data_IF_832183345703
#
_entry.id   IF_832183345703
#
_cell.length_a   1.000
_cell.length_b   1.000
_cell.length_c   1.000
_cell.angle_alpha   90.00
_cell.angle_beta   90.00
_cell.angle_gamma   90.00
#
_symmetry.space_group_name_H-M   'P 1'
#
loop_
_entity.id
_entity.type
_entity.pdbx_description
1 polymer ?
#
# COMPACT_ATOMS: atom_id res chain seq x y z
N UNK A 1 5.75 -30.49 22.60
CA UNK A 1 4.57 -29.44 22.77
C UNK A 1 4.65 -28.96 21.29
N UNK A 2 3.90 -28.90 20.69
CA UNK A 2 3.70 -28.21 19.03
C UNK A 2 2.90 -27.12 18.75
N UNK A 3 3.73 -26.37 17.77
CA UNK A 3 3.22 -24.90 18.02
C UNK A 3 2.46 -24.48 17.77
N UNK A 4 1.29 -25.45 17.43
CA UNK A 4 -0.50 -24.69 17.82
C UNK A 4 -0.63 -25.18 18.92
N UNK A 5 -0.27 -25.98 20.20
CA UNK A 5 -0.82 -25.77 21.53
C UNK A 5 -0.23 -24.68 22.28
N UNK A 6 1.01 -23.87 21.96
CA UNK A 6 1.52 -22.78 22.60
C UNK A 6 0.79 -21.34 21.64
N UNK A 7 -0.11 -20.51 22.63
CA UNK A 7 -0.74 -19.48 22.24
C UNK A 7 0.33 -18.54 21.32
N UNK A 8 1.81 -18.31 22.03
CA UNK A 8 2.76 -17.87 21.09
C UNK A 8 3.23 -18.20 19.51
N UNK A 9 3.14 -19.64 19.68
CA UNK A 9 3.09 -20.53 18.32
C UNK A 9 2.62 -20.17 17.36
N UNK A 10 0.99 -19.97 17.86
CA UNK A 10 -0.32 -19.59 17.25
C UNK A 10 -0.09 -18.08 16.40
N UNK A 11 -0.17 -17.15 16.97
CA UNK A 11 0.44 -16.20 16.90
C UNK A 11 1.74 -15.42 15.76
N UNK A 12 2.93 -16.47 15.33
CA UNK A 12 3.80 -16.89 14.80
C UNK A 12 3.35 -17.56 13.49
N UNK A 13 2.54 -18.09 13.62
CA UNK A 13 1.98 -19.55 12.62
C UNK A 13 0.94 -18.55 11.61
N UNK A 14 0.07 -17.53 12.41
CA UNK A 14 -0.90 -17.01 12.04
C UNK A 14 -0.49 -15.54 11.06
N UNK A 15 0.76 -14.79 11.94
CA UNK A 15 1.79 -13.90 10.95
C UNK A 15 2.56 -13.65 9.48
N UNK A 16 2.68 -15.79 9.75
CA UNK A 16 3.35 -16.42 8.56
C UNK A 16 3.14 -16.38 7.46
N UNK A 17 1.76 -16.87 7.80
CA UNK A 17 0.51 -17.00 7.25
C UNK A 17 -0.25 -15.71 6.44
N UNK A 18 0.19 -14.68 6.96
CA UNK A 18 -0.56 -13.68 6.16
C UNK A 18 0.30 -12.80 5.73
N UNK A 19 1.76 -13.26 5.83
CA UNK A 19 3.03 -12.39 5.15
C UNK A 19 2.94 -13.48 3.48
N UNK A 20 2.46 -14.60 3.84
CA UNK A 20 2.90 -15.27 3.01
C UNK A 20 1.83 -15.13 2.01
N UNK A 21 0.50 -15.19 2.27
CA UNK A 21 -1.19 -14.54 1.58
C UNK A 21 -0.56 -13.27 0.98
N UNK A 22 -0.08 -12.17 1.19
CA UNK A 22 0.10 -11.49 1.01
C UNK A 22 1.21 -11.34 -0.41
N UNK A 23 2.06 -12.15 0.23
CA UNK A 23 3.36 -12.21 -0.82
C UNK A 23 2.63 -12.71 -2.06
N UNK A 24 2.20 -13.80 -2.32
CA UNK A 24 1.07 -14.10 -3.52
C UNK A 24 0.01 -13.23 -4.50
N UNK A 25 -0.79 -12.78 -3.25
CA UNK A 25 -1.74 -11.10 -3.49
C UNK A 25 -0.95 -10.32 -4.09
N UNK A 26 -0.01 -9.86 -3.97
CA UNK A 26 0.75 -8.98 -4.32
C UNK A 26 2.01 -9.04 -5.80
N UNK A 27 1.97 -10.40 -5.85
CA UNK A 27 2.62 -10.98 -7.10
C UNK A 27 1.67 -11.25 -8.22
N UNK A 28 0.46 -11.49 -7.59
CA UNK A 28 -1.08 -11.37 -8.94
C UNK A 28 -0.99 -9.99 -9.15
N UNK A 29 -1.41 -9.30 -8.02
CA UNK A 29 -1.83 -7.78 -8.59
C UNK A 29 -0.74 -7.83 -9.47
N UNK A 30 0.89 -7.49 -9.32
CA UNK A 30 1.87 -7.31 -10.20
C UNK A 30 1.41 -7.85 -11.24
N UNK A 31 1.16 -8.97 -11.46
CA UNK A 31 1.35 -10.03 -12.69
C UNK A 31 -0.12 -9.36 -14.01
N UNK A 32 -1.21 -9.46 -12.81
CA UNK A 32 -2.40 -8.72 -14.00
C UNK A 32 -2.40 -7.33 -14.50
N UNK A 33 -1.73 -6.35 -13.19
CA UNK A 33 -1.59 -5.43 -13.50
C UNK A 33 -0.69 -5.05 -14.96
N UNK A 34 0.28 -5.62 -15.02
CA UNK A 34 1.41 -5.47 -16.22
C UNK A 34 0.79 -6.07 -17.46
N UNK A 35 -0.56 -7.37 -17.45
CA UNK A 35 -1.14 -7.77 -18.17
C UNK A 35 -2.29 -6.73 -18.68
N UNK A 36 -2.91 -6.16 -17.80
CA UNK A 36 -3.55 -5.16 -18.29
C UNK A 36 -2.94 -3.92 -19.15
N UNK A 37 -2.06 -3.02 -18.50
CA UNK A 37 -0.62 -2.01 -19.16
C UNK A 37 -0.60 -2.69 -20.26
N UNK A 38 -0.17 -3.27 -20.78
CA UNK A 38 0.29 -4.19 -22.25
C UNK A 38 -0.69 -4.38 -23.37
N UNK A 39 -2.19 -4.17 -22.78
CA UNK A 39 -3.53 -4.20 -23.68
C UNK A 39 -3.77 -2.86 -23.94
N UNK A 40 -3.09 -1.69 -22.98
CA UNK A 40 -3.41 -0.23 -24.00
C UNK A 40 -4.73 -0.08 -24.51
N UNK A 41 -5.55 0.19 -22.87
CA UNK A 41 -7.18 0.87 -23.48
C UNK A 41 -6.43 1.95 -22.32
N UNK A 42 -6.25 2.27 -21.95
CA UNK A 42 -5.32 3.03 -21.52
C UNK A 42 -4.02 3.78 -20.94
N UNK A 43 -3.58 4.66 -21.97
CA UNK A 43 -1.77 4.95 -22.23
C UNK A 43 -1.94 5.67 -20.75
N UNK A 44 -1.50 4.81 -19.66
CA UNK A 44 -1.87 6.10 -18.29
C UNK A 44 -0.48 5.08 -17.70
N UNK A 45 -0.05 6.25 -16.90
CA UNK A 45 1.37 6.25 -15.82
C UNK A 45 0.81 5.67 -14.44
N UNK A 46 -0.35 5.48 -14.20
CA UNK A 46 -1.07 4.57 -13.26
C UNK A 46 -0.47 3.28 -13.18
N UNK A 47 -0.75 2.34 -14.74
CA UNK A 47 -0.43 1.49 -14.20
C UNK A 47 1.18 0.93 -13.78
N UNK A 48 2.03 1.78 -13.91
CA UNK A 48 3.69 1.63 -13.64
C UNK A 48 3.82 1.69 -11.92
N UNK A 49 2.75 2.58 -11.39
CA UNK A 49 2.68 2.61 -9.85
C UNK A 49 1.71 2.17 -9.30
N UNK A 50 0.60 1.09 -9.95
CA UNK A 50 0.48 -0.20 -9.40
C UNK A 50 1.53 -1.33 -9.54
N UNK A 51 2.31 -1.45 -10.57
CA UNK A 51 2.92 -2.59 -10.68
C UNK A 51 4.21 -2.16 -9.44
N UNK A 52 4.40 -0.85 -9.51
CA UNK A 52 5.23 -0.66 -8.17
C UNK A 52 4.78 -1.04 -6.68
N UNK A 53 3.44 -0.90 -6.79
CA UNK A 53 2.61 -1.01 -5.40
C UNK A 53 2.64 -2.63 -5.59
N UNK A 54 2.38 -3.28 -6.24
CA UNK A 54 3.11 -4.96 -6.35
C UNK A 54 4.07 -5.44 -5.83
N UNK A 55 5.02 -5.05 -6.37
CA UNK A 55 6.36 -4.81 -6.31
C UNK A 55 7.03 -5.03 -4.65
N UNK A 56 6.64 -3.99 -4.52
CA UNK A 56 6.62 -3.12 -2.36
C UNK A 56 5.88 -4.15 -2.00
N UNK A 57 4.79 -4.51 -2.42
CA UNK A 57 4.15 -5.75 -1.68
C UNK A 57 4.54 -6.37 -1.63
N UNK A 58 4.97 -7.54 -2.43
CA UNK A 58 6.12 -8.49 -2.19
C UNK A 58 7.09 -8.55 -1.52
N UNK A 59 7.68 -7.42 -1.49
CA UNK A 59 9.06 -7.23 -0.49
C UNK A 59 8.64 -6.54 0.93
N UNK A 60 7.31 -6.26 1.13
CA UNK A 60 6.76 -5.86 2.29
C UNK A 60 6.55 -7.38 2.60
N UNK A 61 6.06 -8.20 1.94
CA UNK A 61 5.49 -9.35 2.74
C UNK A 61 7.20 -10.93 2.38
N UNK A 62 7.84 -10.26 1.85
CA UNK A 62 9.36 -11.27 2.49
C UNK A 62 9.66 -10.14 3.64
N UNK A 63 10.41 -9.20 4.10
CA UNK A 63 10.85 -8.36 5.07
C UNK A 63 9.96 -8.61 6.51
N UNK A 64 8.29 -8.89 6.38
CA UNK A 64 7.49 -9.34 7.19
C UNK A 64 7.67 -10.84 8.08
N UNK A 65 7.60 -11.77 6.45
CA UNK A 65 8.35 -12.98 7.09
C UNK A 65 9.75 -12.95 7.55
N UNK A 66 10.74 -12.40 7.39
CA UNK A 66 11.93 -12.31 7.95
C UNK A 66 12.00 -11.75 9.05
N UNK A 67 11.35 -10.77 9.40
CA UNK A 67 11.42 -10.31 10.88
C UNK A 67 9.97 -11.41 11.85
N UNK A 68 9.30 -12.00 11.48
CA UNK A 68 8.58 -13.06 12.51
C UNK A 68 10.02 -14.17 12.49
N UNK A 69 10.89 -14.44 11.19
CA UNK A 69 11.05 -15.81 11.46
C UNK A 69 12.92 -15.22 12.76
N UNK A 70 13.60 -14.11 12.75
CA UNK A 70 14.02 -13.55 13.47
C UNK A 70 13.56 -13.37 14.51
N UNK A 71 12.45 -12.73 14.66
CA UNK A 71 12.10 -12.94 15.96
C UNK A 71 11.50 -13.74 17.15
N UNK A 72 11.27 -15.18 16.41
CA UNK A 72 11.23 -16.51 16.57
C UNK A 72 12.49 -16.92 17.03
N UNK A 73 13.54 -16.14 17.20
CA UNK A 73 15.11 -16.50 17.41
C UNK A 73 15.80 -17.72 16.64
N UNK A 74 14.94 -18.13 15.14
CA UNK A 74 15.45 -19.09 14.16
C UNK A 74 16.53 -18.48 13.32
N UNK A 75 16.84 -17.35 12.99
CA UNK A 75 18.04 -17.08 11.99
C UNK A 75 18.29 -15.89 12.97
N UNK A 76 20.13 -15.19 13.40
CA UNK A 76 20.52 -14.77 13.55
C UNK A 76 20.53 -13.58 13.29
N UNK A 77 19.36 -12.52 12.56
CA UNK A 77 19.17 -11.50 12.05
C UNK A 77 18.56 -10.58 13.44
N UNK A 78 19.12 -9.12 13.15
CA UNK A 78 18.59 -8.12 14.06
C UNK A 78 17.09 -7.71 13.64
N UNK A 79 16.24 -8.17 14.23
CA UNK A 79 14.59 -8.27 14.37
C UNK A 79 14.48 -6.64 13.89
N UNK A 80 15.40 -6.12 14.77
CA UNK A 80 14.71 -4.13 14.43
C UNK A 80 15.03 -4.01 13.35
N UNK A 81 16.22 -4.41 12.78
CA UNK A 81 16.58 -3.74 10.98
C UNK A 81 15.91 -4.36 10.01
N UNK A 82 15.13 -5.48 10.13
CA UNK A 82 14.82 -6.01 9.50
C UNK A 82 12.98 -5.35 9.58
N UNK A 83 12.40 -5.44 10.51
CA UNK A 83 11.36 -4.55 10.97
C UNK A 83 11.17 -2.82 10.18
N UNK A 84 12.45 -2.48 10.21
CA UNK A 84 13.01 -1.38 10.00
C UNK A 84 12.31 -1.43 8.10
N UNK A 85 13.41 -2.00 7.55
CA UNK A 85 12.95 -2.37 6.13
C UNK A 85 11.48 -3.02 6.07
N UNK A 86 10.76 -3.81 6.51
CA UNK A 86 9.23 -4.06 6.23
C UNK A 86 8.64 -2.59 6.52
N UNK A 87 8.95 -1.81 8.05
CA UNK A 87 7.84 -0.93 7.54
C UNK A 87 8.10 0.35 6.52
N UNK A 88 9.27 0.54 5.83
CA UNK A 88 9.64 1.48 4.68
C UNK A 88 8.67 0.92 3.89
N UNK A 89 8.90 -0.51 3.31
CA UNK A 89 7.83 -1.24 2.49
C UNK A 89 6.77 -1.13 2.23
N UNK A 90 6.35 -1.20 3.58
CA UNK A 90 4.79 -1.04 4.12
C UNK A 90 4.12 0.69 3.72
N UNK A 91 4.72 1.39 3.83
CA UNK A 91 5.06 2.93 3.07
C UNK A 91 4.86 3.31 1.88
N UNK A 92 6.20 2.64 1.24
CA UNK A 92 6.45 2.36 -0.12
C UNK A 92 5.27 2.10 -1.22
N UNK A 93 4.00 1.08 -0.59
CA UNK A 93 3.41 0.64 -0.84
C UNK A 93 1.98 1.29 -1.05
N UNK A 94 2.02 1.72 0.15
CA UNK A 94 0.38 3.43 0.06
C UNK A 94 0.79 4.75 -0.71
N UNK A 95 2.25 4.93 -0.62
CA UNK A 95 2.75 5.93 -1.68
C UNK A 95 2.50 5.41 -2.79
N UNK A 96 3.31 4.68 -3.08
CA UNK A 96 2.36 4.08 -4.62
C UNK A 96 0.75 4.00 -5.15
N UNK A 97 0.40 3.56 -4.58
CA UNK A 97 -1.41 3.73 -4.95
C UNK A 97 -1.72 4.94 -4.43
N UNK A 98 -1.65 5.60 -3.65
CA UNK A 98 -1.80 7.23 -3.61
C UNK A 98 -1.61 7.66 -4.90
N UNK A 99 -0.02 7.66 -5.54
CA UNK A 99 0.49 8.18 -6.50
C UNK A 99 -0.17 7.54 -7.78
N UNK A 100 -0.65 6.13 -8.02
CA UNK A 100 -1.65 5.40 -8.83
C UNK A 100 -2.86 6.42 -8.99
N UNK A 101 -3.26 6.99 -7.81
CA UNK A 101 -4.95 7.42 -7.74
C UNK A 101 -5.11 8.81 -8.12
N UNK A 102 -3.49 9.45 -7.93
CA UNK A 102 -3.43 11.13 -8.73
C UNK A 102 -3.37 10.99 -10.02
N UNK A 103 -2.59 9.80 -10.73
CA UNK A 103 -2.12 9.65 -12.00
C UNK A 103 -3.56 9.37 -12.78
N UNK A 104 -4.24 8.18 -12.23
CA UNK A 104 -5.70 8.20 -12.56
C UNK A 104 -6.28 9.35 -13.09
N UNK A 105 -6.41 10.73 -12.06
CA UNK A 105 -7.26 11.75 -11.48
C UNK A 105 -6.79 12.93 -12.87
N UNK A 106 -5.65 12.47 -12.86
CA UNK A 106 -4.70 13.61 -14.07
C UNK A 106 -5.29 13.42 -15.74
N UNK A 107 -5.45 12.04 -15.89
CA UNK A 107 -5.97 11.26 -17.09
C UNK A 107 -7.18 11.19 -17.14
N UNK A 108 -8.31 11.45 -16.23
CA UNK A 108 -9.44 11.13 -16.64
C UNK A 108 -10.25 12.32 -17.72
N UNK A 109 -10.67 11.65 -18.88
CA UNK A 109 -11.44 12.57 -20.19
C UNK A 109 -12.06 13.65 -19.37
N UNK A 110 -12.55 13.89 -18.81
CA UNK A 110 -13.85 14.77 -17.96
C UNK A 110 -13.55 16.23 -17.46
N UNK A 111 -12.15 16.19 -17.36
CA UNK A 111 -11.12 17.55 -17.28
C UNK A 111 -11.11 18.36 -18.76
N UNK A 112 -11.06 17.30 -20.09
CA UNK A 112 -10.80 18.07 -21.10
C UNK A 112 -12.29 19.04 -21.37
N UNK A 113 -13.40 18.86 -21.02
CA UNK A 113 -14.12 19.47 -21.40
C UNK A 113 -14.45 20.47 -20.30
N UNK A 114 -14.17 20.50 -19.17
CA UNK A 114 -13.82 21.90 -17.90
C UNK A 114 -11.96 22.10 -17.87
N UNK A 115 -11.42 22.30 -19.06
CA UNK A 115 -10.02 23.15 -19.28
C UNK A 115 -10.81 24.34 -19.97
N UNK A 116 -11.94 25.06 -20.11
CA UNK A 116 -12.67 25.84 -20.11
C UNK A 116 -12.80 27.02 -18.88
N UNK A 117 -12.45 26.10 -17.42
CA UNK A 117 -12.74 26.89 -16.35
C UNK A 117 -11.25 26.40 -16.09
N UNK A 118 -10.52 27.29 -15.98
CA UNK A 118 -8.94 27.21 -15.35
C UNK A 118 -8.69 26.56 -13.90
N UNK A 119 -8.29 25.84 -14.03
CA UNK A 119 -7.28 25.08 -13.30
C UNK A 119 -6.48 25.56 -12.69
N UNK A 120 -5.90 25.97 -11.20
CA UNK A 120 -5.08 26.74 -10.91
C UNK A 120 -3.69 26.23 -10.57
N UNK A 121 -3.19 25.09 -10.99
CA UNK A 121 -2.08 24.47 -11.14
C UNK A 121 -1.37 23.66 -12.30
N UNK A 122 -0.13 24.91 -12.43
CA UNK A 122 0.62 23.73 -13.13
C UNK A 122 1.28 22.59 -13.41
N UNK A 123 1.33 22.40 -14.45
CA UNK A 123 2.75 21.60 -15.05
C UNK A 123 3.89 21.24 -13.42
N UNK A 124 4.54 21.89 -13.78
CA UNK A 124 5.80 22.34 -12.37
C UNK A 124 5.03 22.28 -11.29
N UNK A 125 3.68 22.39 -10.97
CA UNK A 125 3.15 21.80 -9.25
C UNK A 125 3.08 20.87 -9.01
N UNK A 126 2.92 19.92 -10.22
CA UNK A 126 2.67 18.15 -10.54
C UNK A 126 4.45 17.76 -10.00
N UNK A 127 5.48 18.44 -10.46
CA UNK A 127 6.69 17.88 -10.31
C UNK A 127 7.33 18.12 -8.79
N UNK A 128 6.75 19.34 -8.50
CA UNK A 128 7.14 19.43 -7.16
C UNK A 128 6.33 18.67 -6.43
N UNK A 129 5.07 18.18 -6.33
CA UNK A 129 4.43 17.15 -5.11
C UNK A 129 5.05 16.07 -5.24
N UNK A 130 5.78 15.49 -6.64
CA UNK A 130 6.38 14.22 -6.87
C UNK A 130 7.26 13.93 -6.20
N UNK A 131 8.20 15.21 -5.86
CA UNK A 131 9.78 15.40 -5.70
C UNK A 131 9.42 15.69 -4.22
N UNK A 132 8.42 15.99 -3.44
CA UNK A 132 8.26 16.28 -2.21
C UNK A 132 7.56 14.73 -1.57
N UNK A 133 7.10 13.82 -2.80
CA UNK A 133 7.25 12.52 -2.07
C UNK A 133 8.30 11.34 -1.71
N UNK A 134 9.19 11.71 -3.08
CA UNK A 134 10.49 11.18 -3.00
C UNK A 134 11.12 11.56 -2.67
N UNK A 135 11.18 12.87 -1.84
CA UNK A 135 12.05 13.81 -1.03
C UNK A 135 11.61 13.16 0.66
N UNK A 136 10.11 12.91 1.06
CA UNK A 136 9.89 12.40 2.53
C UNK A 136 10.40 10.84 2.23
N UNK A 137 9.58 10.32 1.12
CA UNK A 137 10.41 9.09 1.28
C UNK A 137 12.17 8.85 1.48
N UNK A 138 13.01 9.80 1.09
CA UNK A 138 14.69 9.46 1.04
C UNK A 138 14.68 10.07 2.07
N UNK A 139 14.07 11.20 3.18
CA UNK A 139 14.63 11.56 4.33
C UNK A 139 14.21 10.41 5.29
N UNK A 140 13.08 9.51 5.08
CA UNK A 140 12.68 8.45 6.22
C UNK A 140 13.67 7.34 6.03
N UNK A 141 14.02 7.10 4.42
CA UNK A 141 15.06 5.93 4.28
C UNK A 141 16.45 6.64 5.12
N UNK A 142 16.89 8.06 5.04
CA UNK A 142 18.16 8.13 5.67
C UNK A 142 17.78 8.36 7.03
N UNK A 143 17.23 8.95 7.84
CA UNK A 143 16.16 8.53 9.04
C UNK A 143 16.31 7.10 9.49
N UNK A 144 15.78 6.32 8.80
CA UNK A 144 16.18 5.28 9.12
C UNK A 144 17.42 4.41 9.53
N UNK A 145 17.98 4.74 8.51
CA UNK A 145 19.78 4.31 8.35
C UNK A 145 20.40 4.82 9.50
N UNK A 146 20.37 5.98 9.63
CA UNK A 146 21.61 7.02 10.30
C UNK A 146 20.90 6.80 11.83
N UNK A 147 19.79 6.95 12.18
CA UNK A 147 19.35 6.70 13.64
C UNK A 147 18.71 5.50 13.94
N UNK A 148 18.53 4.36 13.16
CA UNK A 148 17.87 3.22 13.71
C UNK A 148 16.36 3.65 13.88
N UNK A 149 15.41 2.21 14.61
CA UNK A 149 14.67 2.19 15.24
C UNK A 149 14.54 2.83 16.24
N UNK A 150 14.00 4.54 16.35
CA UNK A 150 13.69 4.86 17.44
C UNK A 150 12.19 6.15 17.28
N UNK A 151 11.42 6.04 18.70
CA UNK A 151 10.72 6.59 18.85
C UNK A 151 10.03 7.76 17.49
N UNK A 152 11.11 8.77 17.18
CA UNK A 152 10.91 9.28 16.46
C UNK A 152 10.69 8.96 14.89
N UNK A 153 11.36 8.19 14.79
CA UNK A 153 11.29 7.35 13.18
C UNK A 153 9.57 7.21 13.23
N UNK A 154 9.19 6.07 14.00
CA UNK A 154 7.48 5.72 13.94
C UNK A 154 6.66 7.05 13.55
N UNK A 155 7.17 8.22 14.58
CA UNK A 155 6.16 9.12 14.66
C UNK A 155 6.07 9.47 13.04
N UNK A 156 7.40 10.16 12.58
CA UNK A 156 7.87 10.14 10.99
C UNK A 156 6.90 9.63 10.07
N UNK A 157 6.72 8.50 10.51
CA UNK A 157 6.42 7.56 9.77
C UNK A 157 5.00 7.20 9.48
N UNK A 158 4.41 7.79 11.18
CA UNK A 158 2.68 7.38 11.21
C UNK A 158 1.98 8.78 10.28
N UNK A 159 3.10 10.17 10.23
CA UNK A 159 2.75 11.24 10.03
C UNK A 159 2.80 11.16 8.49
N UNK A 160 3.60 10.72 7.81
CA UNK A 160 3.94 9.97 6.81
C UNK A 160 2.48 9.12 6.34
N UNK A 161 2.35 8.06 6.60
CA UNK A 161 1.12 7.08 6.35
C UNK A 161 -0.17 7.44 6.10
N UNK A 162 -0.68 8.70 7.51
CA UNK A 162 -1.60 9.49 7.27
C UNK A 162 -2.10 9.93 5.91
N UNK A 163 -0.48 11.03 5.89
CA UNK A 163 -0.65 12.08 4.72
C UNK A 163 -0.85 11.62 3.79
N UNK A 164 -0.28 10.14 3.40
CA UNK A 164 -0.25 9.50 1.65
C UNK A 164 -1.72 8.84 1.66
N UNK A 165 -1.84 8.39 2.37
CA UNK A 165 -3.28 7.58 2.67
C UNK A 165 -4.74 8.46 2.13
N UNK A 166 -4.78 9.76 3.26
CA UNK A 166 -5.65 10.82 3.24
C UNK A 166 -5.32 11.09 1.81
N UNK A 167 -3.99 11.95 1.54
CA UNK A 167 -4.02 11.74 -0.45
C UNK A 167 -4.19 11.14 -1.18
N UNK A 168 -4.03 9.61 -1.48
CA UNK A 168 -4.69 9.17 -1.94
C UNK A 168 -6.54 8.95 -1.93
N UNK A 169 -6.75 8.91 -1.17
CA UNK A 169 -8.05 8.72 -0.80
C UNK A 169 -9.15 9.83 -1.65
N UNK A 170 -8.34 11.32 -1.14
CA UNK A 170 -8.71 12.57 -1.59
C UNK A 170 -8.68 12.01 -3.33
N UNK A 171 -8.09 12.16 -4.05
CA UNK A 171 -8.20 11.96 -5.19
C UNK A 171 -9.29 10.41 -5.75
N UNK A 172 -9.38 9.77 -5.00
CA UNK A 172 -9.85 8.59 -5.32
C UNK A 172 -11.38 8.73 -5.02
N UNK A 173 -11.33 9.79 -3.96
CA UNK A 173 -13.21 10.21 -3.90
C UNK A 173 -13.64 11.49 -4.32
N UNK A 174 -12.67 11.54 -5.66
CA UNK A 174 -13.17 13.18 -6.29
C UNK A 174 -12.96 12.18 -7.89
N UNK A 175 -12.38 11.46 -8.18
CA UNK A 175 -12.74 10.50 -9.45
C UNK A 175 -14.10 9.70 -9.19
N UNK A 176 -14.51 9.01 -7.82
CA UNK A 176 -15.56 8.51 -7.97
C UNK A 176 -16.36 9.60 -7.97
N UNK A 177 -16.74 10.74 -7.49
CA UNK A 177 -17.97 11.73 -7.24
C UNK A 177 -18.05 12.32 -8.70
N UNK A 178 -17.09 12.70 -9.46
CA UNK A 178 -17.06 13.15 -10.91
C UNK A 178 -17.41 11.60 -11.70
N UNK A 179 -17.43 10.48 -11.33
CA UNK A 179 -17.66 9.66 -12.23
C UNK A 179 -19.22 9.07 -12.07
N UNK A 180 -19.96 9.52 -11.34
CA UNK A 180 -21.24 9.33 -10.63
C UNK A 180 -22.25 8.74 -11.66
N UNK A 181 -22.42 9.42 -12.90
CA UNK A 181 -23.01 8.77 -14.36
C UNK A 181 -22.69 7.88 -14.95
N UNK A 182 -21.78 7.17 -14.49
CA UNK A 182 -21.16 5.77 -15.42
C UNK A 182 -20.72 4.25 -14.38
N UNK A 183 -21.52 3.32 -14.01
CA UNK A 183 -21.60 2.59 -13.30
C UNK A 183 -20.32 1.42 -14.05
N UNK A 184 -19.23 2.03 -13.48
CA UNK A 184 -18.22 1.17 -14.53
C UNK A 184 -17.21 0.95 -13.91
N UNK A 185 -16.18 -0.53 -14.70
CA UNK A 185 -15.84 -1.42 -13.31
C UNK A 185 -14.49 -0.03 -13.03
N UNK A 186 -14.34 1.24 -13.58
CA UNK A 186 -13.87 2.12 -12.82
C UNK A 186 -13.88 2.36 -11.38
N UNK A 187 -15.60 2.28 -10.96
CA UNK A 187 -15.54 3.03 -10.14
C UNK A 187 -15.34 1.49 -8.74
N UNK A 188 -15.69 0.56 -9.16
CA UNK A 188 -15.50 -0.63 -8.48
C UNK A 188 -13.88 -0.89 -8.04
N UNK A 189 -12.53 -0.29 -8.89
CA UNK A 189 -11.44 -0.49 -8.74
C UNK A 189 -10.53 0.82 -8.34
N UNK A 190 -11.46 1.91 -7.90
CA UNK A 190 -11.37 3.26 -7.22
C UNK A 190 -12.29 2.27 -5.99
N UNK A 191 -12.75 2.00 -5.77
CA UNK A 191 -13.41 1.56 -4.01
C UNK A 191 -12.41 0.59 -3.41
N UNK A 192 -11.74 -0.64 -4.04
CA UNK A 192 -10.96 -1.20 -3.65
C UNK A 192 -9.79 -0.43 -3.07
N UNK A 193 -9.03 0.50 -3.81
CA UNK A 193 -7.78 1.08 -3.85
C UNK A 193 -8.24 1.92 -2.67
N UNK A 194 -9.18 2.74 -2.43
CA UNK A 194 -9.65 3.04 -0.87
C UNK A 194 -9.23 2.48 0.12
N UNK A 195 -10.03 1.10 -0.30
CA UNK A 195 -9.95 0.32 0.50
C UNK A 195 -8.84 -0.25 1.64
N UNK A 196 -7.58 -0.64 0.18
CA UNK A 196 -6.33 -1.14 0.40
C UNK A 196 -5.50 0.06 0.65
N UNK A 197 -5.46 1.96 0.54
CA UNK A 197 -5.33 2.23 1.27
C UNK A 197 -5.54 2.50 2.78
N UNK A 198 -6.82 2.71 3.17
CA UNK A 198 -7.60 2.82 4.82
C UNK A 198 -7.00 1.89 5.44
N UNK A 199 -6.56 0.50 4.62
CA UNK A 199 -6.49 -0.80 5.73
C UNK A 199 -4.93 -0.76 5.92
N UNK A 200 -3.94 -0.17 4.83
CA UNK A 200 -2.76 -0.08 4.75
C UNK A 200 -2.18 0.92 5.91
N UNK A 201 -2.80 1.97 5.76
CA UNK A 201 -2.59 3.47 6.37
C UNK A 201 -2.74 3.19 8.00
N UNK A 202 -4.30 2.13 8.18
CA UNK A 202 -4.18 2.27 9.35
C UNK A 202 -3.17 1.27 10.13
N UNK A 203 -3.58 0.35 9.67
CA UNK A 203 -1.88 -1.02 9.75
C UNK A 203 -1.28 -0.58 9.95
N UNK A 204 -0.52 0.64 9.94
CA UNK A 204 0.68 1.33 9.76
C UNK A 204 0.88 2.53 11.39
N UNK A 205 -0.66 3.03 11.14
CA UNK A 205 -1.14 4.30 12.46
C UNK A 205 -0.98 3.06 13.87
N UNK A 206 -1.92 1.98 13.64
CA UNK A 206 -1.70 1.24 15.11
C UNK A 206 0.03 0.12 15.79
N UNK A 207 0.60 0.86 14.37
CA UNK A 207 1.96 -0.11 15.33
C UNK A 207 2.46 0.88 16.38
N UNK A 208 2.50 2.53 16.20
CA UNK A 208 2.80 3.49 16.85
C UNK A 208 2.06 3.25 18.15
N UNK A 209 0.64 2.81 18.50
CA UNK A 209 -0.04 2.60 19.92
C UNK A 209 1.08 2.19 20.92
N UNK A 210 2.10 1.66 20.84
CA UNK A 210 3.25 0.75 22.06
C UNK A 210 3.88 2.21 22.53
N UNK A 211 3.93 3.05 21.72
CA UNK A 211 4.69 4.47 22.20
C UNK A 211 3.53 5.37 22.95
N UNK A 212 2.27 4.71 22.99
CA UNK A 212 1.16 5.53 23.93
C UNK A 212 0.81 4.51 25.02
N UNK A 213 1.44 3.58 25.32
CA UNK A 213 1.09 2.67 26.38
C UNK A 213 0.13 1.74 26.10
N UNK A 214 -0.30 1.09 24.58
CA UNK A 214 -0.53 0.11 24.10
C UNK A 214 -0.57 -1.18 24.42
N UNK A 215 -1.22 -2.23 24.78
CA UNK A 215 -0.23 -3.91 25.09
C UNK A 215 0.25 -4.28 23.88
N UNK A 216 1.10 -4.02 23.51
CA UNK A 216 1.45 -5.03 22.10
C UNK A 216 1.24 -6.05 22.10
N UNK A 217 0.53 -6.59 22.41
CA UNK A 217 -0.52 -8.03 21.74
C UNK A 217 -1.37 -7.39 21.76
N UNK A 218 -2.35 -6.54 21.46
CA UNK A 218 -3.48 -5.81 20.99
C UNK A 218 -2.66 -5.40 20.11
N UNK A 219 -2.10 -4.19 19.69
CA UNK A 219 -1.16 -3.99 18.38
C UNK A 219 -0.87 -4.90 17.74
N UNK A 220 -0.42 -6.13 17.78
CA UNK A 220 0.10 -6.93 16.95
C UNK A 220 -0.98 -7.76 16.37
N UNK A 221 -2.44 -7.80 17.28
CA UNK A 221 -3.48 -8.55 17.04
C UNK A 221 -4.54 -7.59 15.81
N UNK A 222 -4.32 -6.23 16.23
CA UNK A 222 -5.19 -5.14 15.55
C UNK A 222 -4.29 -5.14 14.14
N UNK A 223 -3.12 -5.23 13.86
CA UNK A 223 -2.00 -5.07 12.71
C UNK A 223 -2.26 -6.07 11.78
N UNK A 224 -2.32 -7.22 12.35
CA UNK A 224 -2.73 -8.29 11.51
C UNK A 224 -4.05 -8.48 11.07
N UNK A 225 -5.06 -7.90 11.50
CA UNK A 225 -6.93 -8.21 10.65
C UNK A 225 -6.65 -6.80 10.28
N UNK A 226 -5.87 -5.68 10.41
CA UNK A 226 -5.89 -5.10 8.91
C UNK A 226 -5.12 -5.50 7.91
N UNK A 227 -4.19 -5.99 7.93
CA UNK A 227 -3.28 -6.72 7.11
C UNK A 227 -3.94 -7.76 6.17
N UNK A 228 -4.63 -8.45 6.94
CA UNK A 228 -5.43 -9.47 6.32
C UNK A 228 -6.97 -8.35 5.33
N UNK A 229 -7.32 -8.13 6.14
CA UNK A 229 -8.48 -7.23 5.05
C UNK A 229 -7.51 -6.35 3.83
N UNK A 230 -6.05 -5.80 3.85
CA UNK A 230 -5.48 -5.02 2.90
C UNK A 230 -5.48 -6.38 1.99
N UNK A 231 -4.93 -7.41 2.64
CA UNK A 231 -4.42 -8.65 1.53
C UNK A 231 -5.94 -8.65 0.74
N UNK A 232 -7.25 -8.96 1.57
CA UNK A 232 -8.58 -8.51 0.65
C UNK A 232 -8.46 -8.17 -0.49
N UNK A 233 -8.29 -7.17 0.25
CA UNK A 233 -8.91 -5.98 -0.94
C UNK A 233 -8.32 -6.23 -2.29
N UNK A 234 -6.55 -6.61 -1.93
CA UNK A 234 -5.46 -6.77 -3.01
C UNK A 234 -6.54 -7.48 -4.07
N UNK A 235 -6.83 -9.20 -3.51
CA UNK A 235 -7.48 -10.33 -3.98
C UNK A 235 -8.26 -9.73 -4.85
N UNK A 236 -9.48 -9.45 -4.12
CA UNK A 236 -10.85 -8.59 -5.33
C UNK A 236 -10.28 -7.87 -6.10
N UNK A 237 -9.68 -7.00 -6.00
CA UNK A 237 -9.07 -6.00 -7.17
C UNK A 237 -7.87 -6.66 -8.08
N UNK A 238 -7.42 -7.44 -7.68
CA UNK A 238 -6.53 -8.70 -9.02
C UNK A 238 -7.66 -9.23 -9.61
N UNK A 239 -8.55 -9.56 -8.65
CA UNK A 239 -9.86 -10.56 -9.36
C UNK A 239 -10.45 -9.82 -10.83
N UNK A 240 -10.68 -8.91 -10.58
CA UNK A 240 -11.21 -8.20 -11.53
C UNK A 240 -10.33 -7.47 -12.61
N UNK A 241 -9.21 -7.52 -12.14
CA UNK A 241 -8.03 -6.70 -13.52
C UNK A 241 -8.09 -8.38 -14.26
N UNK A 242 -8.09 -9.24 -13.48
CA UNK A 242 -7.99 -10.41 -14.21
C UNK A 242 -9.05 -11.11 -15.05
N UNK A 243 -10.67 -10.16 -14.44
CA UNK A 243 -11.87 -10.14 -15.04
C UNK A 243 -11.35 -9.53 -16.85
N UNK A 244 -10.91 -8.49 -16.43
CA UNK A 244 -11.15 -7.58 -17.50
C UNK A 244 -10.12 -8.11 -18.18
N UNK A 245 -9.08 -8.18 -18.41
CA UNK A 245 -7.92 -9.46 -18.75
C UNK A 245 -9.04 -10.36 -20.10
N UNK A 246 -9.58 -11.16 -19.24
CA UNK A 246 -10.39 -12.37 -20.10
C UNK A 246 -11.44 -11.59 -21.04
N UNK A 247 -12.06 -10.33 -20.52
CA UNK A 247 -13.38 -10.13 -21.36
C UNK A 247 -12.60 -9.23 -22.51
N UNK A 248 -11.45 -8.11 -22.33
CA UNK A 248 -10.81 -8.16 -24.56
C UNK A 248 -10.38 -9.17 -24.61
N UNK A 249 -10.17 -10.34 -24.16
CA UNK A 249 -9.45 -11.30 -25.11
C UNK A 249 -10.39 -12.18 -26.13
N UNK A 250 -12.08 -11.45 -26.11
CA UNK A 250 -12.99 -12.30 -26.61
C UNK A 250 -13.16 -11.19 -27.92
#
# INVERSE_FOLDING_TARGET
MTLLENPEGTVIVTRLTAYMLLFVASISLTYYTMQNSNRRTINSEMWEYVILAGIVGALYAVTGTAEVIAAADIVPASAGFVGSIRRLCQLFVIIFFALAMRELYFESPQQTEDRGVSMPISIESIRWIEAGFLFIAFIQFMIIILLGLNSVTLVVQLAASIGFTLYGVSFAARIKGAAMSSRTVLDTMLTYIIAILLSAGAASAVEVGVLVGVQSALVESISIVLTIMFITFLLVLTTRLKQNVADVSV
#
